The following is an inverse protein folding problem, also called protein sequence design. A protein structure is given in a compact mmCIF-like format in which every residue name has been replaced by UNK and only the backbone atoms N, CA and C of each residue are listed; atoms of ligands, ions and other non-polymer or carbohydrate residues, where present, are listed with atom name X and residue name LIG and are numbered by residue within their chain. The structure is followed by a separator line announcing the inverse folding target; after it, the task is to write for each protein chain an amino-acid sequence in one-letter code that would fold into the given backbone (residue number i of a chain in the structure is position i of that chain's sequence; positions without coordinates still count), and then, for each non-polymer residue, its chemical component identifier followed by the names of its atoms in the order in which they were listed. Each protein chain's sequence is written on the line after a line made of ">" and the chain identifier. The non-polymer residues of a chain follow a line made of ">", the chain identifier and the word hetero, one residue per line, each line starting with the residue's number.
data_IF_294678474728
#
_entry.id   IF_294678474728
#
_cell.length_a   1.000
_cell.length_b   1.000
_cell.length_c   1.000
_cell.angle_alpha   90.00
_cell.angle_beta   90.00
_cell.angle_gamma   90.00
#
_symmetry.space_group_name_H-M   'P 1'
#
loop_
_entity.id
_entity.type
_entity.pdbx_description
1 polymer ?
#
# COMPACT_ATOMS: atom_id res chain seq x y z
N UNK A 1 43.52 -20.27 -53.16
CA UNK A 1 42.04 -19.00 -52.85
C UNK A 1 40.93 -19.53 -52.27
N UNK A 2 40.15 -20.72 -52.88
CA UNK A 2 38.53 -20.87 -52.19
C UNK A 2 38.66 -21.41 -50.45
N UNK A 3 39.53 -21.42 -50.00
CA UNK A 3 39.30 -21.48 -48.30
C UNK A 3 39.37 -20.39 -47.64
N UNK A 4 40.12 -19.22 -47.91
CA UNK A 4 40.38 -17.69 -47.22
C UNK A 4 38.83 -17.09 -47.72
N UNK A 5 38.42 -17.29 -48.81
CA UNK A 5 36.53 -16.29 -49.14
C UNK A 5 35.63 -17.16 -47.91
N UNK A 6 35.53 -18.50 -47.84
CA UNK A 6 35.11 -18.63 -46.82
C UNK A 6 35.21 -18.93 -45.46
N UNK A 7 36.05 -18.43 -44.75
CA UNK A 7 36.49 -17.34 -43.64
C UNK A 7 35.60 -16.32 -43.53
N UNK A 8 36.47 -15.52 -44.88
CA UNK A 8 35.64 -13.95 -44.61
C UNK A 8 34.08 -14.26 -44.30
N UNK A 9 33.70 -14.62 -45.10
CA UNK A 9 31.49 -14.96 -45.15
C UNK A 9 31.32 -15.26 -43.82
N UNK A 10 31.64 -16.32 -42.94
CA UNK A 10 31.24 -16.90 -42.43
C UNK A 10 31.61 -15.81 -41.03
N UNK A 11 32.66 -15.06 -40.78
CA UNK A 11 32.86 -13.99 -39.79
C UNK A 11 31.81 -12.54 -40.25
N UNK A 12 31.96 -12.36 -41.23
CA UNK A 12 30.87 -11.20 -41.75
C UNK A 12 29.38 -11.75 -41.30
N UNK A 13 28.45 -13.05 -41.38
CA UNK A 13 28.01 -13.52 -40.98
C UNK A 13 27.53 -12.91 -39.80
N UNK A 14 28.28 -13.94 -39.10
CA UNK A 14 28.35 -14.02 -37.40
C UNK A 14 28.19 -12.80 -37.08
N UNK A 15 28.56 -11.03 -37.48
CA UNK A 15 29.39 -9.81 -37.22
C UNK A 15 27.94 -9.39 -37.29
N UNK A 16 27.34 -10.04 -38.61
CA UNK A 16 26.13 -9.56 -38.98
C UNK A 16 24.26 -9.59 -38.20
N UNK A 17 25.01 -10.96 -37.77
CA UNK A 17 23.69 -11.87 -36.58
C UNK A 17 23.88 -10.86 -35.29
N UNK A 18 24.95 -10.77 -34.75
CA UNK A 18 25.24 -9.98 -33.73
C UNK A 18 24.91 -8.39 -33.84
N UNK A 19 25.10 -7.99 -35.04
CA UNK A 19 24.30 -6.30 -35.10
C UNK A 19 23.16 -6.21 -34.96
N UNK A 20 22.51 -7.71 -35.36
CA UNK A 20 20.31 -7.55 -35.95
C UNK A 20 20.36 -8.05 -34.32
N UNK A 21 21.12 -8.53 -33.58
CA UNK A 21 20.80 -8.93 -32.15
C UNK A 21 21.34 -7.40 -31.43
N UNK A 22 21.32 -6.63 -31.77
CA UNK A 22 21.52 -5.43 -31.69
C UNK A 22 20.55 -4.13 -30.81
N UNK A 23 19.74 -4.27 -30.00
CA UNK A 23 19.28 -3.29 -29.40
C UNK A 23 17.91 -3.33 -29.48
N UNK A 24 17.02 -4.30 -29.56
CA UNK A 24 15.52 -3.81 -29.62
C UNK A 24 15.60 -2.41 -27.88
N UNK A 25 15.15 -1.32 -28.82
CA UNK A 25 15.24 -0.41 -28.15
C UNK A 25 13.65 -0.83 -27.87
N UNK A 26 13.30 -1.03 -26.12
CA UNK A 26 12.26 -1.25 -25.45
C UNK A 26 11.75 0.73 -25.17
N UNK A 27 10.93 0.30 -26.26
CA UNK A 27 10.60 2.14 -26.31
C UNK A 27 9.03 2.57 -24.76
N UNK A 28 9.95 2.53 -23.87
CA UNK A 28 8.71 3.14 -22.85
C UNK A 28 7.12 3.79 -23.28
N UNK A 29 6.26 3.17 -22.77
CA UNK A 29 4.90 3.58 -22.68
C UNK A 29 5.46 5.21 -21.98
N UNK A 30 4.32 6.46 -22.50
CA UNK A 30 4.04 7.54 -21.86
C UNK A 30 3.54 7.66 -20.81
N UNK A 31 3.59 7.96 -19.25
CA UNK A 31 2.41 8.30 -18.41
C UNK A 31 1.88 9.89 -18.61
N UNK A 32 0.58 9.72 -17.95
CA UNK A 32 -0.11 10.95 -18.03
C UNK A 32 -0.99 11.07 -16.93
N UNK A 33 -0.54 12.52 -15.82
CA UNK A 33 -1.51 12.59 -14.99
C UNK A 33 -2.67 13.10 -15.31
N UNK A 34 -3.86 12.97 -14.77
CA UNK A 34 -5.09 13.74 -15.68
C UNK A 34 -5.94 14.25 -14.51
N UNK A 35 -5.44 14.85 -13.08
CA UNK A 35 -6.29 15.61 -12.49
C UNK A 35 -5.64 16.68 -12.51
N UNK A 36 -6.46 17.57 -12.97
CA UNK A 36 -6.64 19.42 -12.72
C UNK A 36 -5.39 20.15 -11.89
N UNK A 37 -5.41 19.57 -10.67
CA UNK A 37 -5.06 19.93 -9.55
C UNK A 37 -3.49 19.40 -9.06
N UNK A 38 -2.96 18.21 -9.85
CA UNK A 38 -1.63 18.13 -10.36
C UNK A 38 -0.81 18.45 -10.78
N UNK A 39 0.15 19.07 -10.46
CA UNK A 39 1.51 20.28 -10.86
C UNK A 39 1.99 19.16 -12.07
N UNK A 40 1.95 17.73 -12.03
CA UNK A 40 1.90 17.05 -13.74
C UNK A 40 0.55 17.38 -14.54
N UNK A 41 -0.39 17.98 -14.15
CA UNK A 41 -1.42 17.95 -15.50
C UNK A 41 -0.95 17.79 -16.87
N UNK A 42 -1.85 16.64 -17.47
CA UNK A 42 -1.48 16.77 -18.77
C UNK A 42 -0.11 16.18 -19.67
N UNK A 43 1.08 16.25 -18.99
CA UNK A 43 2.31 16.19 -18.92
C UNK A 43 2.61 15.18 -19.20
N UNK A 44 3.10 14.52 -20.58
CA UNK A 44 3.60 13.54 -20.86
C UNK A 44 4.89 13.24 -20.31
N UNK A 45 5.28 11.69 -19.99
CA UNK A 45 6.50 11.65 -18.95
C UNK A 45 6.53 10.14 -19.30
N UNK A 46 8.10 10.22 -19.81
CA UNK A 46 8.57 8.69 -20.44
C UNK A 46 8.54 7.65 -19.52
N UNK A 47 8.62 6.65 -18.91
CA UNK A 47 8.69 5.76 -18.42
C UNK A 47 10.12 4.67 -18.58
N UNK A 48 10.70 4.57 -17.55
CA UNK A 48 12.30 4.54 -17.36
C UNK A 48 12.30 2.88 -18.16
N UNK A 49 13.35 2.40 -18.22
CA UNK A 49 13.56 1.51 -19.72
C UNK A 49 13.27 0.01 -18.83
N UNK A 50 13.60 0.33 -17.45
CA UNK A 50 13.74 -1.13 -16.44
C UNK A 50 12.15 -1.44 -15.94
N UNK A 51 11.13 -0.55 -16.33
CA UNK A 51 9.48 -0.73 -16.32
C UNK A 51 9.10 0.25 -17.55
N UNK A 52 8.86 -0.54 -18.80
CA UNK A 52 8.76 0.77 -19.80
C UNK A 52 7.21 0.53 -19.79
N UNK A 53 6.54 -0.34 -18.44
CA UNK A 53 4.63 0.15 -19.03
C UNK A 53 4.42 0.45 -17.42
N UNK A 54 3.26 0.81 -17.42
CA UNK A 54 2.23 0.58 -16.67
C UNK A 54 1.32 -0.17 -16.27
N UNK A 55 1.05 -0.93 -17.35
CA UNK A 55 0.27 -2.43 -16.86
C UNK A 55 1.02 -3.43 -17.72
N UNK A 56 2.01 -3.99 -17.06
CA UNK A 56 2.85 -5.05 -17.87
C UNK A 56 2.30 -6.66 -17.74
N UNK A 57 2.10 -7.34 -18.43
CA UNK A 57 1.38 -8.61 -18.54
C UNK A 57 1.86 -9.61 -17.94
N UNK A 58 3.16 -9.46 -17.20
CA UNK A 58 3.97 -10.26 -16.08
C UNK A 58 3.15 -9.34 -14.84
N UNK A 59 3.11 -9.95 -14.21
CA UNK A 59 2.88 -9.72 -12.15
C UNK A 59 4.07 -9.77 -11.74
N UNK A 60 5.20 -10.13 -12.02
CA UNK A 60 6.49 -9.85 -11.04
C UNK A 60 7.15 -8.77 -12.07
N UNK A 61 6.77 -8.58 -12.85
CA UNK A 61 7.23 -7.30 -13.86
C UNK A 61 7.07 -5.96 -12.91
N UNK A 62 8.18 -5.22 -12.71
CA UNK A 62 7.98 -3.70 -11.99
C UNK A 62 6.80 -2.42 -13.21
N UNK A 63 6.44 -1.97 -12.42
CA UNK A 63 5.38 -0.82 -13.04
C UNK A 63 6.03 0.61 -12.84
N UNK A 64 5.73 1.05 -14.42
CA UNK A 64 5.61 2.75 -14.35
C UNK A 64 4.92 3.40 -13.43
N UNK A 65 5.00 4.04 -13.06
CA UNK A 65 4.09 4.61 -11.59
C UNK A 65 5.07 6.36 -11.65
N UNK A 66 3.92 6.85 -11.58
CA UNK A 66 4.16 8.58 -11.40
C UNK A 66 3.41 8.82 -9.93
N UNK A 67 3.94 9.95 -9.17
CA UNK A 67 3.30 10.79 -8.12
C UNK A 67 2.81 11.74 -8.50
N UNK A 68 1.44 11.66 -9.46
CA UNK A 68 0.54 12.98 -9.93
C UNK A 68 1.13 14.34 -8.65
N UNK A 69 1.02 13.91 -7.26
CA UNK A 69 1.16 15.28 -6.59
C UNK A 69 2.72 15.73 -5.89
N UNK A 70 3.67 14.62 -6.35
CA UNK A 70 5.12 15.39 -6.66
C UNK A 70 4.81 16.57 -7.77
N UNK A 71 5.85 17.74 -6.95
CA UNK A 71 6.29 18.73 -7.86
C UNK A 71 7.55 18.13 -9.08
N UNK A 72 8.30 17.11 -8.56
CA UNK A 72 8.90 16.67 -9.47
C UNK A 72 8.78 15.97 -10.45
N UNK A 73 7.49 15.29 -10.74
CA UNK A 73 6.78 14.82 -11.98
C UNK A 73 7.33 13.69 -12.72
N UNK A 74 8.31 12.44 -12.07
CA UNK A 74 9.18 11.81 -12.35
C UNK A 74 8.74 10.29 -12.37
N UNK A 75 8.75 9.96 -13.30
CA UNK A 75 8.26 8.21 -13.79
C UNK A 75 9.08 7.31 -12.91
N UNK A 76 8.49 6.55 -11.99
CA UNK A 76 9.71 5.89 -11.09
C UNK A 76 9.25 4.05 -11.28
N UNK A 77 10.46 3.02 -10.97
CA UNK A 77 9.84 1.63 -11.53
C UNK A 77 9.63 1.22 -9.47
N UNK A 78 7.96 0.57 -9.60
CA UNK A 78 7.40 0.14 -8.46
C UNK A 78 7.34 -1.12 -8.49
N UNK A 79 7.43 -2.16 -7.90
CA UNK A 79 6.82 -3.57 -7.27
C UNK A 79 5.32 -3.19 -7.08
N UNK A 80 4.56 -4.23 -7.61
CA UNK A 80 3.02 -4.17 -7.30
C UNK A 80 2.22 -5.09 -6.03
N UNK A 81 3.08 -5.82 -5.20
CA UNK A 81 3.47 -6.07 -3.86
C UNK A 81 3.74 -4.88 -2.62
N UNK A 82 3.30 -5.17 -2.05
CA UNK A 82 3.03 -4.49 -0.99
C UNK A 82 4.64 -4.19 -0.20
N UNK A 83 4.95 -3.35 0.44
CA UNK A 83 6.83 -2.90 0.64
C UNK A 83 6.39 -3.30 2.33
N UNK A 84 6.37 -4.10 2.92
CA UNK A 84 6.75 -3.96 4.01
C UNK A 84 7.86 -3.28 5.05
N UNK A 85 9.20 -2.79 4.15
CA UNK A 85 10.08 -1.84 4.94
C UNK A 85 9.66 -0.70 4.48
N UNK A 86 8.50 0.01 4.11
CA UNK A 86 8.70 1.58 3.82
C UNK A 86 7.30 2.15 4.91
N UNK A 87 7.36 3.60 5.10
CA UNK A 87 6.01 4.17 5.25
C UNK A 87 5.03 3.77 4.70
N UNK A 88 3.93 3.59 5.72
CA UNK A 88 2.55 3.10 5.83
C UNK A 88 2.64 1.92 5.78
N UNK A 89 3.38 0.93 6.43
CA UNK A 89 3.14 -0.30 5.93
C UNK A 89 2.47 -0.97 7.65
N UNK A 90 1.84 -1.63 7.09
CA UNK A 90 1.17 -2.33 8.54
C UNK A 90 1.56 -3.88 7.82
N UNK A 91 2.74 -4.79 8.43
CA UNK A 91 2.77 -6.08 7.91
C UNK A 91 3.87 -6.83 9.06
N UNK A 92 3.89 -7.60 8.79
CA UNK A 92 4.40 -8.42 10.42
C UNK A 92 3.64 -8.35 11.36
N UNK A 93 2.37 -8.49 11.25
CA UNK A 93 1.79 -7.43 12.70
C UNK A 93 1.60 -7.77 13.90
N UNK A 94 1.80 -7.16 15.01
CA UNK A 94 1.00 -5.68 15.18
C UNK A 94 2.47 -4.71 14.64
N UNK A 95 3.41 -5.43 13.18
CA UNK A 95 4.27 -4.21 13.20
C UNK A 95 3.62 -2.95 12.30
N UNK A 96 3.90 -1.94 12.51
CA UNK A 96 3.62 -0.95 11.61
C UNK A 96 4.87 0.38 11.60
N UNK A 97 5.02 0.91 10.50
CA UNK A 97 6.08 2.09 9.77
C UNK A 97 5.27 3.38 9.78
N UNK A 98 5.31 4.33 10.46
CA UNK A 98 4.53 5.73 10.40
C UNK A 98 4.87 6.24 9.44
N UNK A 99 4.30 7.47 8.73
CA UNK A 99 4.78 8.54 7.45
C UNK A 99 6.11 9.20 7.80
N UNK A 100 6.29 9.30 9.37
CA UNK A 100 7.94 9.36 9.58
C UNK A 100 9.13 8.57 9.68
N UNK A 101 7.95 7.29 8.67
CA UNK A 101 8.94 6.13 8.65
C UNK A 101 9.35 5.35 9.91
N UNK A 102 9.22 6.13 11.08
CA UNK A 102 9.40 5.17 12.30
C UNK A 102 8.52 3.79 12.69
N UNK A 103 9.21 2.47 13.09
CA UNK A 103 8.83 1.44 13.09
C UNK A 103 7.84 1.73 14.48
N UNK A 104 6.92 1.29 14.86
CA UNK A 104 6.32 0.92 15.47
C UNK A 104 5.34 -0.04 16.38
N UNK A 105 4.62 -0.42 17.15
CA UNK A 105 3.93 -1.87 17.45
C UNK A 105 2.22 -1.47 18.09
N UNK A 106 1.49 -1.51 17.37
CA UNK A 106 0.01 -1.55 18.03
C UNK A 106 -0.79 -2.57 17.95
N UNK A 107 -1.01 -3.67 19.32
CA UNK A 107 -1.07 -4.77 19.43
C UNK A 107 -2.52 -4.79 18.84
N UNK A 108 -4.01 -3.64 19.61
CA UNK A 108 -5.17 -3.71 19.50
C UNK A 108 -5.46 -4.74 20.20
N UNK A 109 -6.66 -5.52 19.83
CA UNK A 109 -7.37 -6.57 20.56
C UNK A 109 -7.65 -7.63 19.68
N UNK A 110 -7.98 -9.08 19.92
CA UNK A 110 -8.39 -9.91 19.13
C UNK A 110 -9.95 -9.61 19.36
N UNK A 111 -10.84 -9.94 18.05
CA UNK A 111 -11.73 -9.77 17.16
C UNK A 111 -12.30 -8.40 17.69
N UNK A 112 -11.38 -7.19 17.69
CA UNK A 112 -12.12 -5.97 17.67
C UNK A 112 -11.65 -5.09 16.93
N UNK A 113 -11.93 -4.03 16.82
CA UNK A 113 -11.40 -3.00 15.44
C UNK A 113 -11.47 -1.68 15.88
N UNK A 114 -10.28 -1.05 15.15
CA UNK A 114 -9.21 0.20 15.77
C UNK A 114 -9.27 0.49 14.22
N UNK A 115 -9.26 2.47 13.86
CA UNK A 115 -9.03 3.45 13.24
C UNK A 115 -7.88 3.19 13.07
N UNK A 116 -7.49 2.94 12.19
CA UNK A 116 -5.76 3.24 11.23
C UNK A 116 -5.39 4.33 10.87
N UNK A 117 -6.66 5.26 10.04
CA UNK A 117 -6.60 6.63 9.95
C UNK A 117 -8.14 7.03 10.06
N UNK A 118 -8.18 8.02 10.12
CA UNK A 118 -9.41 8.76 10.07
C UNK A 118 -9.19 10.55 9.67
N UNK A 119 -9.54 10.75 8.90
CA UNK A 119 -9.54 12.06 8.10
C UNK A 119 -11.02 12.64 7.73
N UNK A 120 -11.20 13.90 7.24
CA UNK A 120 -12.71 14.35 6.82
C UNK A 120 -13.40 14.23 6.13
N UNK A 121 -12.65 13.47 4.80
CA UNK A 121 -13.31 12.73 3.66
C UNK A 121 -13.03 11.03 3.57
N UNK A 122 -12.03 10.22 4.51
CA UNK A 122 -11.65 9.09 4.63
C UNK A 122 -11.36 8.59 5.82
N UNK A 123 -11.98 7.59 6.52
CA UNK A 123 -11.51 6.76 7.42
C UNK A 123 -11.39 5.54 7.03
N UNK A 124 -10.52 4.69 7.64
CA UNK A 124 -9.93 3.31 7.33
C UNK A 124 -9.72 2.57 8.33
N UNK A 125 -10.37 1.60 8.83
CA UNK A 125 -10.38 0.51 9.89
C UNK A 125 -9.64 -0.30 9.84
N UNK A 126 -9.61 -0.96 10.95
CA UNK A 126 -8.80 -2.44 10.54
C UNK A 126 -9.68 -3.70 11.19
N UNK A 127 -9.97 -4.71 11.63
CA UNK A 127 -10.31 -5.63 12.46
C UNK A 127 -9.00 -6.82 12.51
N UNK A 128 -9.09 -6.63 13.73
CA UNK A 128 -7.87 -7.70 14.68
C UNK A 128 -8.14 -8.71 14.12
N UNK A 129 -7.79 -9.86 13.74
CA UNK A 129 -7.77 -11.57 14.82
C UNK A 129 -6.58 -11.26 15.57
N UNK A 130 -6.67 -12.55 16.39
CA UNK A 130 -5.64 -13.25 17.42
C UNK A 130 -5.73 -14.55 18.01
N UNK A 131 -5.24 -14.29 19.01
CA UNK A 131 -4.86 -16.03 19.21
C UNK A 131 -3.81 -15.91 20.98
N UNK A 132 -4.14 -16.04 22.18
CA UNK A 132 -3.39 -15.81 23.43
C UNK A 132 -3.38 -17.47 23.87
N UNK A 133 -1.76 -18.24 23.60
CA UNK A 133 -1.45 -19.11 24.23
C UNK A 133 -1.57 -18.78 26.01
N UNK A 134 -1.74 -20.18 26.66
CA UNK A 134 -1.79 -19.63 28.20
C UNK A 134 -0.81 -19.31 28.89
N UNK A 135 -0.45 -18.37 29.65
CA UNK A 135 0.26 -17.56 30.50
C UNK A 135 0.71 -16.65 29.76
N UNK A 136 0.78 -16.24 29.18
CA UNK A 136 0.56 -15.01 27.95
C UNK A 136 -0.33 -13.52 28.42
N UNK A 137 0.44 -12.28 28.94
CA UNK A 137 -0.35 -11.34 29.42
C UNK A 137 -1.31 -10.45 27.83
N UNK A 138 -1.06 -11.15 27.31
CA UNK A 138 -1.52 -10.26 25.78
C UNK A 138 -1.70 -10.96 24.17
N UNK A 139 -2.79 -10.79 23.61
CA UNK A 139 -2.61 -11.45 22.54
C UNK A 139 -1.75 -10.72 21.05
N UNK A 140 -1.35 -12.24 20.37
CA UNK A 140 -1.27 -11.48 19.21
C UNK A 140 -2.26 -11.34 18.54
N UNK A 141 -1.68 -10.66 17.22
CA UNK A 141 -2.96 -10.00 16.84
C UNK A 141 -2.35 -9.65 15.14
N UNK A 142 -3.48 -9.90 14.43
CA UNK A 142 -3.20 -9.51 12.71
C UNK A 142 -4.20 -8.83 12.27
N UNK A 143 -4.13 -7.89 11.59
CA UNK A 143 -5.53 -7.78 10.39
C UNK A 143 -5.41 -8.30 9.70
N UNK A 144 -7.17 -8.79 9.71
CA UNK A 144 -7.89 -9.46 8.85
C UNK A 144 -8.68 -8.85 7.74
N UNK A 145 -9.11 -7.73 8.30
CA UNK A 145 -10.09 -7.12 7.31
C UNK A 145 -9.54 -5.75 7.34
N UNK A 146 -10.06 -4.91 6.37
CA UNK A 146 -9.95 -3.23 6.10
C UNK A 146 -11.55 -2.78 5.52
N UNK A 147 -11.92 -2.30 6.79
CA UNK A 147 -13.06 -1.07 6.42
C UNK A 147 -12.47 0.75 6.16
N UNK A 148 -13.04 0.58 4.52
CA UNK A 148 -12.84 2.26 4.09
C UNK A 148 -13.69 3.07 4.27
N UNK A 149 -14.16 3.26 4.83
CA UNK A 149 -14.98 5.07 4.70
C UNK A 149 -14.75 6.17 3.73
N UNK A 150 -15.34 6.03 2.49
CA UNK A 150 -14.64 7.45 1.95
C UNK A 150 -15.81 7.84 1.48
N UNK A 151 -15.87 9.37 1.59
CA UNK A 151 -16.73 10.18 1.21
C UNK A 151 -18.25 9.53 2.06
N UNK A 152 -19.16 9.03 0.58
CA UNK A 152 -20.44 8.11 1.47
C UNK A 152 -20.55 7.01 0.94
N UNK A 153 -19.70 6.09 0.59
CA UNK A 153 -19.11 4.68 0.19
C UNK A 153 -18.39 4.07 0.93
N UNK A 154 -18.72 2.51 1.28
CA UNK A 154 -18.40 2.05 2.02
C UNK A 154 -17.51 1.02 1.28
N UNK A 155 -16.44 0.68 1.27
CA UNK A 155 -15.53 -0.58 0.83
C UNK A 155 -15.14 -1.43 2.11
N UNK A 156 -14.86 -2.37 1.91
CA UNK A 156 -14.10 -3.61 2.36
C UNK A 156 -13.49 -4.60 1.65
N UNK A 157 -12.30 -4.77 2.06
CA UNK A 157 -11.41 -6.03 2.04
C UNK A 157 -11.14 -6.73 3.07
N UNK A 158 -10.99 -8.40 3.10
CA UNK A 158 -10.77 -9.18 3.52
C UNK A 158 -10.12 -10.17 3.60
N UNK A 159 -9.06 -11.25 4.46
CA UNK A 159 -8.85 -12.09 4.29
C UNK A 159 -10.06 -13.33 4.75
N UNK A 160 -10.01 -14.08 4.20
CA UNK A 160 -11.24 -15.41 4.26
C UNK A 160 -10.30 -16.60 5.50
N UNK A 161 -11.17 -16.74 6.73
CA UNK A 161 -10.85 -17.23 7.36
C UNK A 161 -10.81 -19.09 6.78
N UNK A 162 -9.24 -19.59 6.80
CA UNK A 162 -9.20 -20.92 6.34
C UNK A 162 -8.25 -22.03 6.84
N UNK A 163 -8.98 -22.90 7.13
CA UNK A 163 -7.71 -24.32 8.22
C UNK A 163 -6.60 -24.92 7.81
N UNK A 164 -6.51 -23.92 6.38
CA UNK A 164 -4.98 -24.90 6.00
C UNK A 164 -4.42 -24.06 4.38
N UNK A 165 -3.40 -23.22 4.61
CA UNK A 165 -3.47 -22.39 3.40
C UNK A 165 -3.25 -23.55 2.53
N UNK A 166 -3.69 -22.70 1.22
CA UNK A 166 -3.49 -22.85 0.01
C UNK A 166 -3.33 -22.51 -1.18
N UNK A 167 -2.23 -21.59 -1.80
CA UNK A 167 -1.87 -20.33 -2.68
C UNK A 167 -2.49 -20.32 -3.91
N UNK A 168 -3.22 -21.64 -4.21
CA UNK A 168 -4.00 -21.77 -5.60
C UNK A 168 -5.41 -21.55 -5.15
N UNK A 169 -5.73 -21.16 -4.24
CA UNK A 169 -7.02 -20.75 -3.64
C UNK A 169 -7.11 -18.91 -3.42
N UNK A 170 -7.66 -18.39 -3.75
CA UNK A 170 -8.13 -17.21 -3.43
C UNK A 170 -8.87 -16.36 -2.68
N UNK A 171 -8.18 -16.02 -1.58
CA UNK A 171 -8.49 -16.16 -0.22
C UNK A 171 -9.14 -14.55 0.11
N UNK A 172 -9.11 -13.96 -1.00
CA UNK A 172 -9.27 -11.97 -0.43
C UNK A 172 -11.07 -12.17 -0.88
N UNK A 173 -11.70 -11.46 -0.07
CA UNK A 173 -13.19 -11.07 -0.33
C UNK A 173 -13.06 -9.40 -0.03
N UNK A 174 -14.07 -8.59 -1.16
CA UNK A 174 -14.59 -7.60 -1.25
C UNK A 174 -16.16 -7.44 -0.98
N UNK A 175 -16.22 -6.44 -0.42
CA UNK A 175 -17.72 -5.70 -0.49
C UNK A 175 -17.34 -4.15 -0.88
N UNK A 176 -18.60 -3.62 -1.55
CA UNK A 176 -18.87 -2.51 -2.20
C UNK A 176 -20.20 -1.83 -1.19
N UNK A 177 -20.64 -0.44 -0.52
CA UNK A 177 -21.71 -0.14 -0.09
C UNK A 177 -22.22 -1.38 0.91
N UNK A 178 -21.88 -2.54 1.57
CA UNK A 178 -22.49 -3.90 1.91
C UNK A 178 -22.94 -4.69 1.02
N UNK A 179 -22.46 -4.66 -0.24
CA UNK A 179 -22.61 -5.91 -0.99
C UNK A 179 -21.58 -6.39 -1.26
N UNK A 180 -21.30 -7.65 -1.31
CA UNK A 180 -20.04 -8.66 -1.92
C UNK A 180 -19.85 -8.28 -3.20
N UNK A 181 -18.76 -7.81 -3.51
CA UNK A 181 -17.88 -7.73 -5.19
C UNK A 181 -17.33 -8.98 -5.46
N UNK A 182 -18.22 -9.17 -6.49
CA UNK A 182 -17.06 -10.19 -7.52
C UNK A 182 -16.26 -9.71 -8.06
N UNK A 183 -14.59 -9.68 -7.86
CA UNK A 183 -14.25 -9.49 -8.83
C UNK A 183 -13.02 -11.03 -9.42
N UNK A 184 -13.13 -10.76 -10.86
CA UNK A 184 -12.42 -12.06 -11.32
C UNK A 184 -11.40 -12.05 -10.82
N UNK A 185 -11.00 -13.47 -10.60
CA UNK A 185 -10.06 -14.20 -10.67
C UNK A 185 -9.12 -14.20 -11.79
N UNK A 186 -7.18 -13.75 -12.00
CA UNK A 186 -6.41 -13.37 -13.10
C UNK A 186 -5.83 -12.19 -12.82
N UNK A 187 -4.80 -11.55 -13.57
CA UNK A 187 -4.04 -10.93 -14.06
C UNK A 187 -4.17 -10.25 -15.17
N UNK A 188 -4.48 -8.84 -15.25
CA UNK A 188 -4.67 -8.09 -14.09
C UNK A 188 -6.43 -8.22 -14.58
N UNK A 189 -7.19 -8.02 -13.02
CA UNK A 189 -8.51 -8.21 -12.81
C UNK A 189 -8.65 -6.73 -12.25
N UNK A 190 -9.82 -5.81 -13.25
CA UNK A 190 -9.76 -4.46 -11.87
C UNK A 190 -11.50 -4.43 -12.65
N UNK A 191 -11.72 -3.66 -11.11
CA UNK A 191 -13.45 -3.38 -10.93
C UNK A 191 -13.08 -1.58 -10.87
N UNK A 192 -14.03 -1.20 -11.12
CA UNK A 192 -13.86 0.62 -10.86
C UNK A 192 -15.02 1.10 -10.40
N UNK A 193 -15.73 2.18 -9.53
CA UNK A 193 -17.14 2.10 -8.90
C UNK A 193 -16.86 3.63 -10.21
N UNK A 194 -17.98 3.67 -10.93
CA UNK A 194 -18.90 4.97 -11.11
C UNK A 194 -19.14 5.76 -10.65
N UNK A 195 -19.52 5.78 -8.92
CA UNK A 195 -19.87 6.95 -8.14
C UNK A 195 -18.77 7.66 -7.65
N UNK A 196 -18.08 6.26 -6.64
CA UNK A 196 -16.60 7.10 -5.87
C UNK A 196 -15.54 6.93 -6.44
N UNK A 197 -15.67 6.36 -7.47
CA UNK A 197 -14.33 6.15 -8.47
C UNK A 197 -13.03 5.32 -7.61
N UNK A 198 -13.74 4.21 -6.63
CA UNK A 198 -12.90 3.63 -5.95
C UNK A 198 -12.55 2.32 -7.01
N UNK A 199 -11.03 2.23 -7.11
CA UNK A 199 -10.50 1.11 -8.08
C UNK A 199 -10.14 -0.20 -7.12
N UNK A 200 -10.30 -1.27 -7.47
CA UNK A 200 -9.73 -2.55 -7.28
C UNK A 200 -9.15 -2.75 -8.44
N UNK A 201 -7.64 -3.11 -8.27
CA UNK A 201 -7.33 -3.90 -9.47
C UNK A 201 -6.03 -5.25 -8.82
N UNK A 202 -6.15 -6.63 -9.20
CA UNK A 202 -5.80 -7.84 -8.68
C UNK A 202 -3.93 -7.37 -9.27
N UNK A 203 -3.16 -7.40 -8.65
CA UNK A 203 -1.83 -7.42 -8.50
C UNK A 203 -0.86 -8.83 -8.79
N UNK A 204 -1.59 -9.89 -8.83
CA UNK A 204 -1.26 -11.33 -8.98
C UNK A 204 -2.51 -11.96 -9.35
N UNK A 205 -2.90 -13.01 -9.94
CA UNK A 205 -3.66 -13.83 -10.20
C UNK A 205 -4.90 -14.30 -9.03
N UNK A 206 -3.62 -13.97 -7.72
CA UNK A 206 -5.12 -14.43 -6.30
C UNK A 206 -4.24 -13.63 -5.08
N UNK A 207 -4.58 -13.76 -4.50
CA UNK A 207 -4.30 -13.16 -2.79
C UNK A 207 -3.65 -11.72 -3.26
N UNK A 208 -3.48 -10.64 -4.06
CA UNK A 208 -2.95 -9.50 -3.76
C UNK A 208 -3.84 -8.87 -4.83
N UNK A 209 -4.12 -7.22 -4.12
CA UNK A 209 -4.99 -6.42 -4.75
C UNK A 209 -4.61 -5.03 -4.56
N UNK A 210 -4.68 -3.97 -5.29
CA UNK A 210 -4.23 -2.54 -5.19
C UNK A 210 -5.73 -1.94 -4.77
N UNK A 211 -6.02 -1.45 -4.08
CA UNK A 211 -7.05 -0.26 -3.76
C UNK A 211 -6.46 0.89 -4.24
N UNK A 212 -7.34 2.17 -5.22
CA UNK A 212 -7.23 2.90 -5.36
C UNK A 212 -8.03 3.82 -5.02
N UNK A 213 -8.16 4.86 -4.02
CA UNK A 213 -9.03 6.44 -3.38
C UNK A 213 -8.55 7.59 -4.05
N UNK A 214 -9.17 8.12 -5.32
CA UNK A 214 -9.01 9.40 -6.18
C UNK A 214 -8.74 10.52 -5.51
N UNK A 215 -7.28 10.51 -5.81
CA UNK A 215 -6.28 12.09 -5.38
C UNK A 215 -5.85 11.99 -3.45
N UNK A 216 -6.51 10.77 -2.90
CA UNK A 216 -6.52 10.58 -1.47
C UNK A 216 -5.15 9.10 -0.91
N UNK A 217 -5.60 8.18 -1.44
CA UNK A 217 -4.54 7.46 -1.40
C UNK A 217 -4.36 5.96 -2.09
N UNK A 218 -3.27 5.42 -1.97
CA UNK A 218 -3.51 3.63 -2.84
C UNK A 218 -2.87 2.94 -1.58
N UNK A 219 -3.79 1.65 -1.34
CA UNK A 219 -3.48 0.53 -0.69
C UNK A 219 -3.36 -0.72 -1.12
N UNK A 220 -2.06 -1.28 -1.32
CA UNK A 220 -2.07 -2.60 -1.21
C UNK A 220 -1.53 -3.52 -0.67
N UNK A 221 -2.86 -4.34 -0.66
CA UNK A 221 -2.79 -5.63 0.39
C UNK A 221 -2.44 -7.57 -0.57
N UNK A 222 -1.96 -7.94 0.68
CA UNK A 222 -1.76 -8.94 0.25
C UNK A 222 -1.85 -10.79 1.57
N UNK A 223 -3.31 -11.09 1.00
CA UNK A 223 -3.29 -11.94 1.84
C UNK A 223 -2.16 -13.10 2.64
N UNK A 224 -1.72 -13.46 3.58
CA UNK A 224 -0.40 -14.56 4.15
C UNK A 224 -0.91 -15.24 4.94
N UNK A 225 -0.98 -16.42 5.39
CA UNK A 225 -0.92 -17.31 6.57
C UNK A 225 0.33 -16.94 7.43
N UNK A 226 -0.23 -17.73 8.41
CA UNK A 226 0.89 -17.74 9.83
C UNK A 226 1.35 -19.04 9.06
N UNK A 227 2.95 -18.99 8.96
CA UNK A 227 3.35 -20.63 8.49
C UNK A 227 4.11 -21.39 9.89
N UNK A 228 3.75 -22.84 9.93
CA UNK A 228 4.36 -23.68 10.84
C UNK A 228 6.27 -23.32 11.40
N UNK A 229 6.78 -22.34 10.78
CA UNK A 229 8.15 -22.02 10.81
C UNK A 229 7.90 -20.79 11.76
N UNK A 230 7.02 -19.75 11.29
CA UNK A 230 7.03 -18.68 11.99
C UNK A 230 6.41 -19.22 13.64
N UNK A 231 5.05 -20.30 13.60
CA UNK A 231 4.70 -20.63 14.67
C UNK A 231 5.47 -21.32 15.76
N UNK A 232 6.49 -21.83 14.58
CA UNK A 232 7.81 -22.81 15.83
C UNK A 232 8.13 -21.23 16.72
N UNK A 233 8.69 -20.59 15.61
CA UNK A 233 10.14 -19.52 15.99
C UNK A 233 9.46 -18.60 16.88
N UNK A 234 7.82 -17.99 16.91
CA UNK A 234 7.20 -17.04 17.60
C UNK A 234 6.42 -17.71 19.18
N UNK A 235 6.67 -19.21 18.86
CA UNK A 235 5.69 -19.91 19.65
C UNK A 235 4.06 -19.45 19.81
N UNK A 236 3.30 -19.34 18.13
CA UNK A 236 2.11 -18.97 18.43
C UNK A 236 1.13 -20.14 19.38
N UNK A 237 1.45 -21.32 19.37
CA UNK A 237 0.32 -22.23 19.50
C UNK A 237 -0.83 -22.08 18.67
N UNK A 238 -0.54 -22.64 17.11
CA UNK A 238 -1.78 -22.26 16.13
C UNK A 238 -2.97 -23.71 16.69
N UNK A 239 -3.62 -23.64 16.64
CA UNK A 239 -4.71 -24.31 16.59
C UNK A 239 -4.74 -25.10 15.32
N UNK A 240 -5.40 -26.64 15.03
CA UNK A 240 -4.92 -27.43 14.06
C UNK A 240 -6.09 -26.28 12.97
N UNK A 241 -7.34 -26.06 13.40
CA UNK A 241 -8.16 -25.85 12.28
C UNK A 241 -8.34 -24.46 11.77
N UNK A 242 -7.63 -23.66 11.99
CA UNK A 242 -7.17 -22.25 11.62
C UNK A 242 -5.57 -21.57 11.64
N UNK A 243 -5.25 -21.32 9.95
CA UNK A 243 -4.07 -21.02 10.24
C UNK A 243 -3.60 -19.47 9.79
N UNK A 244 -4.82 -18.57 10.26
CA UNK A 244 -4.53 -17.05 10.18
C UNK A 244 -4.19 -16.57 9.84
N UNK A 245 -4.97 -16.91 8.50
CA UNK A 245 -4.97 -15.92 7.33
C UNK A 245 -5.34 -14.23 7.84
N UNK A 246 -4.14 -13.60 6.92
CA UNK A 246 -4.10 -11.88 7.33
C UNK A 246 -3.61 -11.03 6.46
N UNK A 247 -3.62 -9.89 6.73
CA UNK A 247 -3.48 -8.90 5.55
C UNK A 247 -2.12 -8.41 5.64
N UNK A 248 -1.39 -8.71 5.02
CA UNK A 248 -0.02 -7.15 4.92
C UNK A 248 -0.50 -6.38 3.75
N UNK A 249 -0.78 -5.32 4.59
CA UNK A 249 -1.05 -3.73 4.02
C UNK A 249 0.40 -2.49 3.82
N UNK A 250 0.24 -2.15 2.57
CA UNK A 250 0.73 -1.21 2.72
C UNK A 250 0.21 0.10 2.27
N UNK A 251 -0.39 0.85 2.72
CA UNK A 251 -1.06 2.12 2.65
C UNK A 251 0.18 3.36 2.04
N UNK A 252 -0.12 4.41 1.28
CA UNK A 252 0.34 5.34 0.50
C UNK A 252 -0.80 6.49 0.30
N UNK A 253 -0.26 7.44 1.40
CA UNK A 253 -1.35 8.46 1.21
C UNK A 253 -0.79 10.10 0.43
N UNK A 254 -1.69 10.38 -0.08
CA UNK A 254 -1.44 11.30 -0.93
C UNK A 254 -2.14 12.94 -0.98
N UNK A 255 -3.50 12.78 0.32
CA UNK A 255 -4.15 13.83 0.37
C UNK A 255 -4.78 13.83 1.59
N UNK A 256 -3.66 13.43 2.59
CA UNK A 256 -4.43 13.83 3.85
C UNK A 256 -4.19 15.11 4.26
N UNK A 257 -5.35 15.66 5.50
CA UNK A 257 -5.24 16.86 6.09
C UNK A 257 -3.75 16.86 7.20
N UNK A 258 -3.88 18.09 7.48
CA UNK A 258 -2.99 18.23 8.75
C UNK A 258 -3.51 17.36 9.68
N UNK A 259 -4.80 17.64 9.89
CA UNK A 259 -5.52 16.98 11.83
C UNK A 259 -5.78 15.42 11.42
N UNK A 260 -5.17 14.98 10.35
CA UNK A 260 -5.75 13.67 10.35
C UNK A 260 -5.10 12.51 11.28
N UNK A 261 -6.21 11.99 11.94
CA UNK A 261 -6.45 11.24 13.39
C UNK A 261 -5.85 9.72 12.70
N UNK A 262 -5.93 8.96 14.19
CA UNK A 262 -5.85 7.37 14.10
C UNK A 262 -4.94 6.80 14.48
N UNK A 263 -4.09 5.68 14.65
CA UNK A 263 -3.30 4.59 14.88
C UNK A 263 -2.17 5.12 14.01
N UNK A 264 -2.32 4.43 12.56
CA UNK A 264 -0.96 5.10 11.53
C UNK A 264 -1.18 6.53 11.37
N UNK A 265 -2.52 6.99 11.19
CA UNK A 265 -2.82 8.94 10.52
C UNK A 265 -2.18 9.10 11.30
N UNK A 266 -2.18 9.51 12.38
CA UNK A 266 -1.56 10.83 13.41
C UNK A 266 -0.01 10.75 13.10
N UNK A 267 0.76 9.43 12.56
CA UNK A 267 2.17 9.91 12.68
C UNK A 267 2.35 10.70 10.99
N UNK A 268 1.24 11.31 10.36
CA UNK A 268 1.68 11.96 8.86
C UNK A 268 0.95 13.31 9.57
N UNK A 269 0.83 13.66 10.67
CA UNK A 269 0.72 15.18 11.09
C UNK A 269 2.19 15.58 10.91
N UNK A 270 1.91 16.90 11.30
CA UNK A 270 3.43 17.95 10.63
C UNK A 270 3.95 18.08 12.17
N UNK A 271 3.37 18.22 13.55
CA UNK A 271 4.12 17.91 15.05
C UNK A 271 3.90 16.97 15.31
N UNK A 272 3.46 15.87 14.64
CA UNK A 272 4.02 14.30 15.18
C UNK A 272 5.01 13.99 16.19
N UNK A 273 4.81 13.87 17.34
CA UNK A 273 6.48 13.08 18.09
C UNK A 273 5.85 12.09 18.70
N UNK A 274 6.65 11.27 17.85
CA UNK A 274 6.72 9.56 17.71
C UNK A 274 6.34 9.49 19.29
N UNK A 275 6.22 9.02 20.16
CA UNK A 275 6.57 8.36 21.84
C UNK A 275 7.34 6.97 21.77
N UNK A 276 7.50 6.58 20.46
CA UNK A 276 8.60 5.21 20.43
C UNK A 276 9.81 5.82 20.59
N UNK A 277 10.32 4.98 22.08
CA UNK A 277 11.53 5.69 22.33
C UNK A 277 12.68 4.86 21.03
N UNK A 278 13.45 5.27 21.21
CA UNK A 278 14.47 4.98 20.18
C UNK A 278 15.40 3.84 20.93
N UNK A 279 16.31 3.10 20.19
CA UNK A 279 16.83 2.08 21.03
C UNK A 279 15.70 1.03 21.11
N UNK A 280 14.48 0.79 21.46
CA UNK A 280 13.46 -0.02 22.12
C UNK A 280 13.04 -1.55 20.91
N UNK A 281 13.65 -2.52 21.13
CA UNK A 281 13.21 -3.34 20.18
C UNK A 281 11.77 -3.43 19.31
N UNK A 282 10.66 -2.85 20.24
CA UNK A 282 9.42 -3.20 19.64
C UNK A 282 9.18 -1.71 20.81
N UNK A 283 8.54 -0.73 20.23
CA UNK A 283 8.28 0.10 21.08
C UNK A 283 6.57 0.03 20.72
N UNK A 284 6.01 0.07 21.61
CA UNK A 284 4.25 0.00 21.55
C UNK A 284 3.64 1.54 21.48
N UNK A 285 3.20 1.79 20.55
CA UNK A 285 2.20 3.02 20.81
C UNK A 285 1.38 2.54 21.06
N UNK A 286 0.16 3.53 21.90
CA UNK A 286 -0.91 2.97 22.45
C UNK A 286 -1.95 3.68 21.56
N UNK A 287 -3.34 3.43 21.62
CA UNK A 287 -4.12 4.34 21.10
C UNK A 287 -5.61 3.23 20.82
N UNK A 288 -5.54 2.26 21.56
CA UNK A 288 -7.12 1.32 21.80
C UNK A 288 -8.21 1.97 22.29
N UNK A 289 -7.91 2.83 23.39
CA UNK A 289 -9.19 3.93 23.76
C UNK A 289 -9.18 5.11 22.88
N UNK A 290 -8.66 5.45 22.00
CA UNK A 290 -9.01 6.75 21.21
C UNK A 290 -9.69 6.38 19.71
N UNK A 291 -8.92 4.71 19.44
CA UNK A 291 -9.29 4.78 17.73
C UNK A 291 -10.50 3.53 17.47
N UNK A 292 -10.77 2.94 19.00
CA UNK A 292 -11.49 1.56 19.01
C UNK A 292 -12.75 2.22 18.21
N UNK A 293 -13.55 0.84 17.32
CA UNK A 293 -14.47 1.25 16.86
C UNK A 293 -15.61 -0.10 16.62
N UNK A 294 -16.66 0.29 16.88
CA UNK A 294 -17.64 -1.04 17.20
C UNK A 294 -17.71 -1.76 16.04
N UNK A 295 -17.66 -1.31 14.71
CA UNK A 295 -17.60 -2.59 13.99
C UNK A 295 -16.63 -2.08 12.60
N UNK A 296 -16.33 -2.56 11.48
CA UNK A 296 -15.47 -2.54 10.88
C UNK A 296 -15.56 -1.42 9.77
N UNK A 297 -16.80 -1.00 9.68
CA UNK A 297 -17.44 0.27 8.64
C UNK A 297 -18.42 1.25 9.73
N UNK A 298 -17.50 1.13 11.26
CA UNK A 298 -17.91 2.39 12.42
C UNK A 298 -16.79 3.66 11.95
N UNK A 299 -17.68 4.51 11.70
CA UNK A 299 -17.29 6.03 11.23
C UNK A 299 -16.54 6.66 12.92
N UNK A 300 -17.24 6.06 13.89
CA UNK A 300 -17.22 6.92 15.71
C UNK A 300 -16.43 6.21 16.10
N UNK A 301 -15.18 6.93 16.85
CA UNK A 301 -14.28 6.37 17.29
C UNK A 301 -14.15 7.94 18.47
N UNK A 302 -13.24 7.84 19.62
CA UNK A 302 -13.34 8.48 20.90
C UNK A 302 -12.29 10.03 20.16
N UNK A 303 -11.78 9.82 19.30
CA UNK A 303 -10.58 10.76 18.13
C UNK A 303 -11.01 10.71 16.75
N UNK A 304 -11.77 10.08 16.41
CA UNK A 304 -11.90 9.98 15.01
C UNK A 304 -12.87 11.14 14.61
N UNK A 305 -12.22 11.81 13.02
CA UNK A 305 -12.59 13.28 13.04
C UNK A 305 -13.64 13.28 11.74
N UNK A 306 -13.93 11.67 11.00
CA UNK A 306 -14.40 11.35 10.00
C UNK A 306 -15.93 11.87 9.65
N UNK A 307 -16.30 12.46 8.32
CA UNK A 307 -17.53 13.62 8.37
C UNK A 307 -18.04 13.07 6.90
N UNK A 308 -18.59 12.64 6.82
CA UNK A 308 -18.96 11.89 4.66
C UNK A 308 -19.76 13.43 4.76
N UNK A 309 -19.10 13.75 2.86
CA UNK A 309 -19.10 14.86 2.56
C UNK A 309 -20.33 15.64 2.23
N UNK A 310 -21.68 15.32 2.67
CA UNK A 310 -22.87 15.78 2.70
C UNK A 310 -22.58 16.68 3.75
N UNK A 311 -21.99 16.84 4.55
CA UNK A 311 -21.92 17.48 6.17
C UNK A 311 -20.74 18.76 5.80
N UNK A 312 -19.61 18.86 5.13
CA UNK A 312 -18.58 19.37 4.84
C UNK A 312 -18.96 20.72 4.71
N UNK A 313 -18.07 21.44 5.30
CA UNK A 313 -18.28 23.31 4.78
C UNK A 313 -17.27 23.59 3.84
N UNK A 314 -17.49 24.35 2.60
CA UNK A 314 -16.60 25.03 1.64
C UNK A 314 -15.31 25.16 2.21
N UNK A 315 -14.79 25.44 3.53
CA UNK A 315 -13.72 26.04 4.26
C UNK A 315 -12.75 25.31 4.83
N UNK A 316 -13.30 23.76 4.69
CA UNK A 316 -12.45 22.80 5.49
C UNK A 316 -11.18 22.41 4.57
N UNK A 317 -10.24 22.52 4.92
CA UNK A 317 -8.86 22.09 4.76
C UNK A 317 -8.58 20.98 4.08
N UNK A 318 -9.06 20.56 2.47
CA UNK A 318 -8.63 19.30 1.96
C UNK A 318 -7.73 18.64 1.66
N UNK A 319 -6.84 19.69 1.68
CA UNK A 319 -4.92 19.09 0.83
C UNK A 319 -4.22 20.30 1.90
N UNK A 320 -2.96 19.11 2.11
CA UNK A 320 -1.60 19.56 2.59
C UNK A 320 -1.02 20.38 1.42
N UNK A 321 -1.35 21.91 1.37
CA UNK A 321 -0.41 22.92 0.55
C UNK A 321 1.34 22.16 0.80
N UNK A 322 2.07 22.16 0.09
CA UNK A 322 3.47 22.08 0.46
C UNK A 322 3.86 23.17 -0.54
N UNK A 323 3.58 24.20 0.53
CA UNK A 323 4.16 25.03 0.36
C UNK A 323 5.03 25.29 0.15
N UNK A 324 5.79 26.69 -0.74
CA UNK A 324 7.59 27.12 -1.10
C UNK A 324 8.32 26.69 0.17
N UNK A 325 8.85 25.36 -0.10
CA UNK A 325 9.86 24.65 0.98
C UNK A 325 10.87 25.67 0.02
N UNK A 326 11.83 26.88 1.01
CA UNK A 326 13.06 27.24 0.42
C UNK A 326 14.27 26.29 1.29
N UNK A 327 15.03 26.05 -0.16
CA UNK A 327 16.41 24.95 0.10
C UNK A 327 17.71 25.59 -0.02
N UNK A 328 17.60 26.58 0.80
CA UNK A 328 19.08 27.41 0.57
C UNK A 328 20.67 26.74 1.62
N UNK A 329 20.17 25.27 2.61
CA UNK A 329 21.37 24.62 3.07
C UNK A 329 21.81 23.61 2.71
N UNK A 330 22.84 22.98 2.53
CA UNK A 330 23.80 22.13 1.89
C UNK A 330 24.10 20.92 2.68
N UNK A 331 23.60 19.69 2.39
CA UNK A 331 24.32 18.45 2.31
C UNK A 331 23.63 17.10 2.95
N UNK A 332 24.48 16.44 1.49
CA UNK A 332 23.88 14.62 2.01
C UNK A 332 22.73 14.17 1.59
N UNK A 333 22.20 13.04 0.88
CA UNK A 333 22.51 11.71 0.68
C UNK A 333 21.30 11.11 0.96
N UNK A 334 20.28 11.25 0.78
CA UNK A 334 19.08 10.25 0.24
C UNK A 334 17.68 10.67 0.05
N UNK A 335 16.77 9.77 -0.96
CA UNK A 335 15.90 10.29 -1.99
C UNK A 335 14.40 10.07 -0.55
N UNK A 336 14.81 10.66 -0.03
CA UNK A 336 13.26 11.87 0.51
C UNK A 336 13.64 13.10 0.75
N UNK A 337 13.24 13.64 0.79
CA UNK A 337 13.09 15.01 0.79
C UNK A 337 13.71 15.34 2.02
N UNK A 338 15.27 15.74 2.12
CA UNK A 338 16.17 15.68 3.92
C UNK A 338 16.69 17.03 3.41
N UNK A 339 15.82 17.69 4.45
CA UNK A 339 16.27 19.50 4.82
C UNK A 339 17.52 18.66 5.60
N UNK A 340 18.90 19.45 5.19
CA UNK A 340 19.88 19.07 6.28
C UNK A 340 20.24 20.98 6.78
N UNK A 341 20.70 20.70 8.06
CA UNK A 341 21.10 21.83 8.82
C UNK A 341 22.43 22.54 7.82
#
# INVERSE_FOLDING_TARGET
>A
MERMSNLQNKCFFAIVILFLAGVTEINGEYITCTSKKSRCFLRPLKCPAECPSKSPSNPKAKVCYVNCNSPMCKPECRNRKANCNHPGAACLDPRFIGGDGIVFFFHGKRNEHFSLVSDLNLQINARFIGLRPAGRPRDYTWIQALGILFDMHAFSVEAAKVESWDDEVDHLKFSYNGKELSLEQGYPSIWESSESGIKVERTSSKNSAMITLPEVAEISVNVVPITKEDDRIHNYQLPSDDCFAHLDVQFRFYGLSTEVEGVLGQTYQPDFKNPAKPGVAVPVVGGEDKYRTSTLLSSKCNSCIFAPAGVMKESDPLVMDFGTLDCTGASSGGHGIVCRK
#
